data_IF_113814721424
#
_entry.id   IF_113814721424
#
_cell.length_a   1.000
_cell.length_b   1.000
_cell.length_c   1.000
_cell.angle_alpha   90.00
_cell.angle_beta   90.00
_cell.angle_gamma   90.00
#
_symmetry.space_group_name_H-M   'P 1'
#
loop_
_entity.id
_entity.type
_entity.pdbx_description
1 polymer ?
#
# COMPACT_ATOMS: atom_id res chain seq x y z
N UNK A 1 3.20 -13.42 10.24
CA UNK A 1 2.81 -12.68 9.40
C UNK A 1 2.46 -12.73 7.84
N UNK A 2 1.48 -12.50 7.51
CA UNK A 2 1.68 -12.24 6.03
C UNK A 2 1.90 -11.63 5.29
N UNK A 3 1.64 -11.21 4.20
CA UNK A 3 2.17 -10.56 2.89
C UNK A 3 0.82 -10.53 1.88
N UNK A 4 0.37 -9.54 2.05
CA UNK A 4 -0.81 -9.27 0.71
C UNK A 4 0.39 -9.29 -0.69
N UNK A 5 -0.33 -9.54 -1.70
CA UNK A 5 0.50 -9.68 -2.81
C UNK A 5 -0.84 -9.43 -3.98
N UNK A 6 -0.93 -8.64 -4.77
CA UNK A 6 -1.86 -8.38 -5.93
C UNK A 6 -1.14 -8.60 -7.45
N UNK A 7 -1.67 -9.70 -8.04
CA UNK A 7 -1.34 -9.80 -9.26
C UNK A 7 -2.59 -9.88 -9.98
N UNK A 8 -2.68 -9.43 -11.43
CA UNK A 8 -4.08 -8.56 -12.22
C UNK A 8 -5.10 -8.88 -11.37
N UNK A 9 -5.20 -7.75 -10.45
CA UNK A 9 -6.50 -7.59 -9.13
C UNK A 9 -6.86 -8.79 -8.84
N UNK A 10 -6.15 -9.81 -8.70
CA UNK A 10 -6.21 -11.23 -7.94
C UNK A 10 -5.31 -10.81 -6.46
N UNK A 11 -6.07 -10.76 -5.40
CA UNK A 11 -5.03 -10.97 -4.01
C UNK A 11 -4.77 -11.97 -3.44
N UNK A 12 -3.06 -12.86 -3.24
CA UNK A 12 -2.85 -13.49 -2.91
C UNK A 12 -2.27 -13.55 -1.59
N UNK A 13 -2.45 -14.12 -0.28
CA UNK A 13 -2.00 -13.94 0.83
C UNK A 13 -0.64 -15.44 1.12
N UNK A 14 0.35 -14.33 1.57
CA UNK A 14 1.51 -15.64 1.39
C UNK A 14 2.11 -15.26 3.25
N UNK A 15 2.14 -16.34 3.84
CA UNK A 15 2.43 -16.80 5.19
C UNK A 15 3.56 -16.68 5.68
N UNK A 16 3.76 -15.58 6.05
CA UNK A 16 6.01 -15.42 6.71
C UNK A 16 5.69 -16.01 7.62
N UNK A 17 5.87 -17.29 8.73
CA UNK A 17 5.92 -16.98 9.87
C UNK A 17 7.51 -16.23 10.46
N UNK A 18 7.59 -15.24 11.77
CA UNK A 18 8.02 -14.85 12.36
C UNK A 18 9.60 -15.59 12.74
N UNK A 19 9.60 -16.89 12.96
CA UNK A 19 10.05 -18.17 13.39
C UNK A 19 10.73 -18.38 11.40
N UNK A 20 10.34 -18.43 10.67
CA UNK A 20 10.95 -18.41 9.39
C UNK A 20 11.79 -17.20 9.13
N UNK A 21 11.34 -16.03 9.41
CA UNK A 21 11.82 -14.56 8.68
C UNK A 21 13.26 -14.52 9.87
N UNK A 22 13.03 -14.99 11.18
CA UNK A 22 14.30 -15.31 12.22
C UNK A 22 15.67 -16.32 11.64
N UNK A 23 14.75 -17.62 11.09
CA UNK A 23 15.58 -18.58 10.22
C UNK A 23 16.74 -18.07 8.92
N UNK A 24 15.97 -17.09 8.17
CA UNK A 24 16.40 -16.91 6.81
C UNK A 24 16.96 -15.63 7.02
N UNK A 25 17.67 -15.24 8.01
CA UNK A 25 18.30 -13.37 8.03
C UNK A 25 20.09 -13.86 7.63
N UNK A 26 20.62 -14.78 7.64
CA UNK A 26 21.46 -15.41 6.61
C UNK A 26 21.50 -15.17 5.38
N UNK A 27 20.39 -15.81 4.85
CA UNK A 27 19.90 -15.55 3.36
C UNK A 27 19.68 -14.25 2.98
N UNK A 28 18.80 -13.35 3.59
CA UNK A 28 18.70 -12.38 4.01
C UNK A 28 20.16 -11.34 3.62
N UNK A 29 20.85 -11.17 4.66
CA UNK A 29 21.81 -10.65 4.45
C UNK A 29 22.74 -11.05 3.49
N UNK A 30 23.10 -12.00 3.15
CA UNK A 30 23.40 -12.52 1.72
C UNK A 30 23.41 -12.05 0.88
N UNK A 31 21.47 -11.73 0.35
CA UNK A 31 21.01 -10.88 -0.56
C UNK A 31 21.51 -9.66 -0.36
N UNK A 32 21.15 -9.08 0.56
CA UNK A 32 21.86 -7.81 0.87
C UNK A 32 23.37 -7.60 0.53
N UNK A 33 24.52 -8.38 0.00
CA UNK A 33 25.37 -8.33 0.09
C UNK A 33 25.67 -8.69 -1.34
N UNK A 34 24.90 -9.19 -1.58
CA UNK A 34 25.28 -9.36 -3.38
C UNK A 34 23.96 -8.28 -3.94
N UNK A 35 23.40 -7.27 -3.44
CA UNK A 35 22.54 -6.39 -4.60
C UNK A 35 23.93 -4.98 -4.05
N UNK A 36 24.76 -4.97 -2.79
CA UNK A 36 25.44 -4.10 -2.56
C UNK A 36 26.87 -4.00 -3.27
N UNK A 37 26.69 -5.31 -4.24
CA UNK A 37 27.80 -4.94 -5.74
C UNK A 37 27.20 -4.49 -6.92
N UNK A 38 26.05 -3.77 -6.66
CA UNK A 38 25.55 -3.57 -7.87
C UNK A 38 24.45 -4.30 -8.36
N UNK A 39 23.27 -4.19 -8.84
CA UNK A 39 22.54 -5.17 -9.49
C UNK A 39 21.72 -4.55 -10.71
N UNK A 40 21.82 -5.13 -12.00
CA UNK A 40 20.86 -4.87 -13.31
C UNK A 40 19.44 -4.59 -12.78
N UNK A 41 19.06 -3.33 -12.85
CA UNK A 41 17.45 -3.39 -12.74
C UNK A 41 17.22 -2.98 -14.16
N UNK A 42 16.80 -3.66 -15.07
CA UNK A 42 15.79 -3.38 -16.46
C UNK A 42 17.26 -3.38 -17.23
N UNK A 43 17.08 -2.05 -17.66
CA UNK A 43 18.13 -1.48 -18.74
C UNK A 43 19.61 -0.86 -18.48
N UNK A 44 19.81 -0.65 -16.38
CA UNK A 44 20.41 0.34 -16.17
C UNK A 44 21.27 -0.34 -15.41
N UNK A 45 22.42 -0.31 -14.36
CA UNK A 45 23.28 -0.67 -13.31
C UNK A 45 22.76 0.09 -12.53
N UNK A 46 22.56 -0.16 -11.29
CA UNK A 46 22.35 0.27 -10.02
C UNK A 46 23.54 -0.18 -9.27
N UNK A 47 24.28 0.55 -8.89
CA UNK A 47 25.76 0.08 -8.39
C UNK A 47 24.91 0.03 -6.60
N UNK A 48 24.51 0.48 -6.05
CA UNK A 48 23.78 0.30 -4.79
C UNK A 48 22.44 0.62 -4.64
N UNK A 49 21.27 -0.43 -4.92
CA UNK A 49 20.09 -0.08 -4.61
C UNK A 49 19.41 0.10 -3.01
N UNK A 50 18.97 0.83 -3.36
CA UNK A 50 18.30 1.78 -2.04
C UNK A 50 17.00 0.51 -1.41
N UNK A 51 16.64 0.47 -0.14
CA UNK A 51 15.73 -0.04 0.57
C UNK A 51 14.25 -0.66 -0.27
N UNK A 52 13.66 0.47 -0.70
CA UNK A 52 12.78 0.49 -1.66
C UNK A 52 12.89 -0.41 -3.09
N UNK A 53 14.08 -0.39 -3.75
CA UNK A 53 14.50 -0.82 -4.57
C UNK A 53 14.85 -2.27 -4.50
N UNK A 54 15.61 -2.72 -3.51
CA UNK A 54 15.78 -4.16 -3.30
C UNK A 54 14.97 -4.98 -3.16
N UNK A 55 13.41 -3.85 -1.90
CA UNK A 55 12.17 -4.52 -2.48
C UNK A 55 11.35 -5.25 -3.52
N UNK A 56 11.62 -4.12 -4.57
CA UNK A 56 11.05 -4.70 -5.80
C UNK A 56 12.20 -5.79 -6.45
N UNK A 57 13.48 -5.40 -6.43
CA UNK A 57 14.16 -6.42 -6.89
C UNK A 57 13.78 -8.03 -6.02
N UNK A 58 13.39 -8.06 -4.80
CA UNK A 58 12.30 -9.27 -4.29
C UNK A 58 11.45 -9.96 -4.90
N UNK A 59 10.40 -8.38 -5.03
CA UNK A 59 8.73 -8.72 -5.58
C UNK A 59 9.56 -9.06 -7.00
N UNK A 60 9.93 -9.23 -7.91
CA UNK A 60 10.51 -9.52 -8.84
C UNK A 60 10.54 -11.10 -8.96
N UNK A 61 11.64 -11.34 -8.06
CA UNK A 61 12.27 -12.75 -8.01
C UNK A 61 11.31 -13.28 -7.19
N UNK A 62 9.89 -12.75 -6.27
CA UNK A 62 9.04 -13.07 -5.87
C UNK A 62 7.58 -13.55 -7.16
N UNK A 63 7.61 -13.00 -7.90
CA UNK A 63 6.94 -13.14 -8.87
C UNK A 63 7.08 -14.36 -9.98
N UNK A 64 8.93 -14.74 -9.98
CA UNK A 64 9.27 -15.53 -10.99
C UNK A 64 9.26 -16.86 -10.39
N UNK A 65 9.15 -17.12 -8.52
CA UNK A 65 9.38 -17.94 -7.97
C UNK A 65 7.19 -18.44 -8.22
N UNK A 66 6.60 -17.29 -8.39
CA UNK A 66 5.07 -17.89 -7.90
C UNK A 66 4.75 -18.40 -9.38
N UNK A 67 5.15 -18.15 -10.42
CA UNK A 67 4.98 -18.80 -11.82
C UNK A 67 5.89 -19.92 -12.15
N UNK A 68 6.86 -20.07 -11.55
CA UNK A 68 7.85 -21.31 -11.43
C UNK A 68 7.18 -22.45 -10.01
N UNK A 69 6.01 -21.87 -9.69
CA UNK A 69 5.62 -22.91 -8.02
C UNK A 69 6.73 -23.18 -7.11
N UNK A 70 7.74 -22.22 -6.94
CA UNK A 70 8.65 -22.74 -6.24
C UNK A 70 8.43 -22.18 -4.70
N UNK A 71 7.41 -22.62 -4.01
CA UNK A 71 7.01 -21.95 -2.94
C UNK A 71 8.31 -21.78 -1.58
N UNK A 72 9.10 -22.36 -2.03
CA UNK A 72 10.50 -21.71 -0.45
C UNK A 72 11.03 -21.09 -1.16
N UNK A 73 11.22 -20.69 -2.73
CA UNK A 73 12.33 -19.38 -3.05
C UNK A 73 10.83 -18.16 -2.72
N UNK A 74 9.63 -18.21 -2.91
CA UNK A 74 8.73 -17.37 -2.64
C UNK A 74 8.02 -17.22 -1.51
N UNK A 75 8.53 -17.89 -0.44
CA UNK A 75 8.49 -18.06 1.35
C UNK A 75 10.02 -17.09 1.21
N UNK A 76 11.24 -17.43 0.97
CA UNK A 76 12.38 -16.81 1.39
C UNK A 76 11.84 -14.80 0.59
N UNK A 77 11.40 -14.76 -0.45
CA UNK A 77 11.32 -13.54 -1.24
C UNK A 77 10.11 -12.51 -0.31
N UNK A 78 8.97 -13.43 -0.18
CA UNK A 78 7.56 -13.09 0.59
C UNK A 78 8.58 -12.34 2.07
N UNK A 79 9.34 -13.45 3.12
CA UNK A 79 10.36 -13.06 4.24
C UNK A 79 11.04 -12.22 3.94
N UNK A 80 11.94 -11.65 3.29
CA UNK A 80 12.82 -10.75 2.99
C UNK A 80 11.75 -8.98 2.76
N UNK A 81 11.02 -9.09 1.98
CA UNK A 81 10.02 -7.80 2.31
C UNK A 81 9.87 -7.65 3.03
N UNK A 82 8.83 -8.07 4.09
CA UNK A 82 8.86 -7.89 5.55
C UNK A 82 9.56 -7.76 6.52
N UNK A 83 10.87 -8.69 6.09
CA UNK A 83 11.80 -8.09 7.56
C UNK A 83 12.81 -6.98 6.66
N UNK A 84 13.02 -6.68 5.40
CA UNK A 84 13.65 -5.75 5.23
C UNK A 84 12.30 -3.99 5.45
N UNK A 85 11.35 -4.25 4.92
CA UNK A 85 10.20 -3.37 5.00
C UNK A 85 9.59 -3.82 5.71
N UNK A 86 9.49 -3.46 7.23
CA UNK A 86 8.51 -4.47 7.88
C UNK A 86 6.74 -3.25 8.07
N UNK A 87 7.42 -2.04 7.09
CA UNK A 87 5.98 -1.48 7.05
C UNK A 87 5.22 -1.59 5.73
N UNK A 88 5.57 -2.65 4.79
CA UNK A 88 4.24 -3.30 4.14
C UNK A 88 3.07 -3.37 4.32
N UNK A 89 2.49 -3.27 3.59
CA UNK A 89 1.03 -2.97 3.57
C UNK A 89 0.64 -4.54 2.71
N UNK A 90 1.03 -4.09 1.83
CA UNK A 90 0.72 -4.79 0.15
C UNK A 90 1.82 -4.50 -0.78
N UNK A 91 1.99 -6.06 -1.72
CA UNK A 91 2.99 -5.20 -2.74
C UNK A 91 1.92 -5.66 -3.94
N UNK A 92 2.47 -5.50 -5.15
CA UNK A 92 1.65 -5.11 -6.23
C UNK A 92 2.61 -5.75 -7.52
N UNK A 93 2.28 -7.15 -8.37
CA UNK A 93 3.43 -7.34 -9.12
C UNK A 93 2.69 -7.41 -10.29
N UNK A 94 3.52 -6.92 -11.24
CA UNK A 94 3.37 -6.65 -12.75
C UNK A 94 3.69 -7.93 -13.68
N UNK A 95 2.92 -8.74 -13.92
CA UNK A 95 3.77 -9.68 -14.79
C UNK A 95 3.90 -9.49 -15.90
N UNK A 96 3.58 -8.13 -16.66
CA UNK A 96 3.69 -8.10 -17.89
C UNK A 96 5.30 -6.71 -17.65
N UNK A 97 5.34 -6.55 -16.87
CA UNK A 97 6.70 -4.98 -16.19
C UNK A 97 7.64 -5.82 -16.07
N UNK A 98 8.80 -4.65 -16.05
CA UNK A 98 9.69 -5.29 -15.14
C UNK A 98 10.17 -4.65 -13.55
N UNK A 99 11.20 -4.98 -13.65
CA UNK A 99 11.41 -4.78 -11.82
C UNK A 99 10.70 -3.56 -11.12
N UNK A 100 10.85 -2.22 -11.69
CA UNK A 100 10.04 -0.56 -11.10
C UNK A 100 8.78 -0.85 -11.44
N UNK A 101 7.85 -1.47 -12.48
CA UNK A 101 6.83 -1.63 -12.28
C UNK A 101 6.28 -2.15 -11.01
N UNK A 102 6.89 -2.69 -10.32
CA UNK A 102 6.48 -3.66 -8.91
C UNK A 102 6.17 -2.60 -8.36
N UNK A 103 4.82 -2.51 -7.34
CA UNK A 103 4.74 -0.90 -6.52
C UNK A 103 4.77 -2.06 -5.28
N UNK A 104 5.07 -0.84 -4.27
CA UNK A 104 5.68 -1.09 -2.77
C UNK A 104 4.63 -0.34 -1.67
N UNK A 105 3.53 -0.94 -1.38
CA UNK A 105 2.77 -0.19 -0.80
C UNK A 105 2.83 -0.39 0.67
N UNK A 106 3.41 0.85 1.37
CA UNK A 106 3.13 0.82 2.41
C UNK A 106 2.34 1.45 3.59
N UNK A 107 2.19 0.53 4.39
CA UNK A 107 1.33 0.91 5.67
C UNK A 107 1.63 2.48 5.88
N UNK A 108 0.45 3.15 5.87
CA UNK A 108 0.84 4.89 5.91
C UNK A 108 0.20 4.63 7.60
N UNK A 109 -0.08 3.77 7.97
CA UNK A 109 -0.02 3.90 9.64
C UNK A 109 0.48 4.93 10.36
N UNK A 110 0.23 6.07 11.49
CA UNK A 110 0.90 6.94 12.26
C UNK A 110 0.56 6.02 12.98
N UNK A 111 1.85 5.27 13.94
CA UNK A 111 1.26 4.65 15.08
C UNK A 111 0.68 5.57 16.11
N UNK A 112 -0.49 5.16 16.42
CA UNK A 112 -1.69 6.04 17.16
C UNK A 112 -1.13 6.34 18.51
N UNK A 113 -0.45 5.87 18.96
CA UNK A 113 0.52 6.31 20.40
C UNK A 113 1.21 8.02 20.61
N UNK A 114 0.52 8.63 21.02
CA UNK A 114 1.13 10.21 21.37
C UNK A 114 0.89 11.10 20.49
N UNK A 115 -0.64 11.69 20.22
CA UNK A 115 -0.93 12.84 20.01
C UNK A 115 -2.34 13.13 20.19
N UNK A 116 -2.64 14.32 21.36
CA UNK A 116 -4.06 14.82 22.10
C UNK A 116 -5.10 15.37 20.78
N UNK A 117 -6.27 15.47 21.18
CA UNK A 117 -7.30 15.61 20.38
C UNK A 117 -7.43 16.98 20.18
N UNK A 118 -7.45 17.87 18.85
CA UNK A 118 -7.08 18.66 18.48
C UNK A 118 -8.16 18.69 17.70
N UNK A 119 -9.15 19.73 17.22
CA UNK A 119 -10.35 20.05 16.35
C UNK A 119 -10.07 20.67 15.37
N UNK A 120 -10.88 19.68 14.33
CA UNK A 120 -11.70 20.52 13.54
C UNK A 120 -10.65 21.77 12.13
N UNK A 121 -9.75 21.19 11.96
CA UNK A 121 -9.69 22.04 10.31
C UNK A 121 -9.32 20.87 9.04
N UNK A 122 -10.42 19.88 8.54
CA UNK A 122 -10.54 19.14 7.05
C UNK A 122 -10.53 19.64 6.17
N UNK A 123 -10.81 20.90 5.81
CA UNK A 123 -10.92 21.87 4.87
C UNK A 123 -9.96 22.81 4.36
N UNK A 124 -8.95 22.75 5.00
CA UNK A 124 -7.68 23.74 4.46
C UNK A 124 -6.90 23.42 3.26
N UNK A 125 -7.14 23.89 1.89
CA UNK A 125 -6.18 23.46 0.80
C UNK A 125 -7.50 22.98 -0.42
N UNK A 126 -8.87 23.28 -0.27
CA UNK A 126 -9.50 21.92 -1.20
C UNK A 126 -9.72 23.98 -2.72
N UNK A 127 -9.29 23.34 -3.70
CA UNK A 127 -9.85 24.55 -4.70
C UNK A 127 -11.03 24.96 -4.49
N UNK A 128 -11.53 26.11 -4.69
CA UNK A 128 -12.61 26.78 -4.85
C UNK A 128 -13.25 26.93 -5.68
N UNK A 129 -14.81 27.19 -6.17
CA UNK A 129 -15.45 27.93 -7.34
C UNK A 129 -15.46 26.46 -8.50
N UNK A 130 -15.56 25.65 -7.98
CA UNK A 130 -15.35 24.64 -9.73
C UNK A 130 -17.12 24.18 -9.69
N UNK A 131 -17.58 23.77 -10.79
CA UNK A 131 -18.97 23.66 -11.26
C UNK A 131 -19.44 22.85 -10.26
N UNK A 132 -21.25 22.57 -10.39
CA UNK A 132 -21.60 21.70 -9.39
C UNK A 132 -21.43 19.98 -9.74
N UNK A 133 -21.29 19.90 -10.91
CA UNK A 133 -20.86 18.51 -11.46
C UNK A 133 -19.26 17.90 -11.80
N UNK A 134 -17.98 19.04 -11.47
CA UNK A 134 -16.75 18.81 -11.89
C UNK A 134 -16.99 18.96 -10.19
N UNK A 135 -17.57 19.49 -8.83
CA UNK A 135 -16.97 19.13 -7.70
C UNK A 135 -18.08 18.00 -7.31
N UNK A 136 -18.73 17.26 -7.63
CA UNK A 136 -19.07 16.00 -7.62
C UNK A 136 -18.20 15.09 -7.68
N UNK A 137 -17.93 14.73 -9.22
CA UNK A 137 -16.84 14.29 -9.72
C UNK A 137 -15.35 14.14 -9.13
N UNK A 138 -14.49 15.35 -8.52
CA UNK A 138 -13.76 15.25 -7.85
C UNK A 138 -13.98 15.30 -6.18
N UNK A 139 -15.05 15.35 -5.93
CA UNK A 139 -15.63 14.22 -4.46
C UNK A 139 -15.41 12.77 -4.33
N UNK A 140 -15.75 12.21 -5.39
CA UNK A 140 -16.22 11.16 -6.11
C UNK A 140 -14.71 10.60 -6.54
N UNK A 141 -13.55 11.38 -6.77
CA UNK A 141 -12.18 10.89 -6.78
C UNK A 141 -11.90 11.04 -5.52
N UNK A 142 -11.89 12.03 -4.96
CA UNK A 142 -11.30 12.03 -3.34
C UNK A 142 -11.74 11.18 -2.66
N UNK A 143 -12.53 10.25 -2.90
CA UNK A 143 -13.12 9.03 -1.62
C UNK A 143 -13.03 7.96 -2.24
N UNK A 144 -12.19 7.01 -1.85
CA UNK A 144 -12.74 5.55 -2.24
C UNK A 144 -13.95 4.95 -1.94
N UNK A 145 -13.84 3.80 -2.64
CA UNK A 145 -15.36 2.80 -2.62
C UNK A 145 -15.54 2.06 -1.48
N UNK A 146 -16.16 1.58 -1.00
CA UNK A 146 -16.02 0.87 0.44
C UNK A 146 -15.36 -0.31 0.25
N UNK A 147 -14.10 -0.56 0.53
CA UNK A 147 -13.83 -1.82 0.74
C UNK A 147 -13.70 -3.02 2.26
N UNK A 148 -14.27 -3.96 2.07
CA UNK A 148 -13.67 -4.85 2.84
C UNK A 148 -12.15 -5.13 3.69
N UNK A 149 -12.37 -4.73 5.12
CA UNK A 149 -10.93 -4.70 5.71
C UNK A 149 -11.31 -5.51 7.40
N UNK A 150 -10.57 -6.97 6.84
CA UNK A 150 -11.53 -7.85 7.55
C UNK A 150 -12.57 -8.32 7.79
N UNK A 151 -13.03 -7.82 9.18
CA UNK A 151 -14.49 -7.78 9.58
C UNK A 151 -15.37 -7.11 9.34
N UNK A 152 -14.55 -5.79 8.82
CA UNK A 152 -15.27 -4.99 8.65
C UNK A 152 -15.44 -4.20 7.47
N UNK A 153 -16.01 -2.84 7.23
CA UNK A 153 -15.85 -2.06 5.86
C UNK A 153 -15.24 -0.75 6.32
N UNK A 154 -14.50 -0.24 5.01
CA UNK A 154 -14.04 1.21 5.36
C UNK A 154 -13.94 1.54 4.42
N UNK A 155 -13.37 3.25 4.03
CA UNK A 155 -13.81 3.66 3.13
C UNK A 155 -12.35 5.14 3.39
N UNK A 156 -11.59 5.34 2.38
CA UNK A 156 -10.49 6.48 2.54
C UNK A 156 -10.81 7.78 1.72
N UNK A 157 -10.25 8.63 2.26
CA UNK A 157 -10.60 10.15 2.04
C UNK A 157 -9.64 10.83 1.94
N UNK A 158 -9.10 11.40 0.47
CA UNK A 158 -7.96 12.12 0.54
C UNK A 158 -8.38 13.49 0.80
N UNK A 159 -7.32 13.99 1.65
CA UNK A 159 -6.93 15.04 2.24
C UNK A 159 -5.93 16.26 1.44
N UNK A 160 -6.76 17.03 0.72
CA UNK A 160 -5.95 18.11 0.01
C UNK A 160 -4.91 18.52 0.86
N UNK A 161 -5.19 19.24 2.44
CA UNK A 161 -4.28 19.80 2.94
C UNK A 161 -2.98 19.09 3.59
N UNK A 162 -3.09 17.32 3.68
CA UNK A 162 -1.64 16.88 3.54
C UNK A 162 -1.50 15.94 2.28
N UNK A 163 -2.10 16.35 1.76
CA UNK A 163 -1.83 15.42 0.66
C UNK A 163 -1.79 13.68 0.82
N UNK A 164 -2.83 13.39 1.33
CA UNK A 164 -2.54 11.79 2.58
C UNK A 164 -4.29 11.16 2.03
N UNK A 165 -4.31 10.16 2.03
CA UNK A 165 -5.44 9.46 2.28
C UNK A 165 -5.90 8.89 3.75
N UNK A 166 -6.76 9.52 4.44
CA UNK A 166 -7.18 9.48 5.23
C UNK A 166 -8.26 8.24 5.70
N UNK A 167 -8.02 6.76 6.59
CA UNK A 167 -9.05 5.99 6.10
C UNK A 167 -10.62 6.12 7.46
N UNK A 168 -11.63 5.89 6.90
CA UNK A 168 -12.56 5.62 7.73
C UNK A 168 -12.27 4.82 8.74
N UNK A 169 -12.74 4.69 10.12
CA UNK A 169 -13.56 4.36 11.32
C UNK A 169 -13.72 2.68 11.04
N UNK A 170 -13.62 1.80 11.44
CA UNK A 170 -14.11 0.02 10.97
C UNK A 170 -15.39 0.04 11.23
N UNK A 171 -15.96 -0.18 10.07
CA UNK A 171 -17.80 0.19 10.14
C UNK A 171 -18.24 -1.44 9.98
N UNK A 172 -18.67 -2.29 11.30
CA UNK A 172 -19.27 -3.36 10.91
C UNK A 172 -20.01 -3.81 9.74
N UNK A 173 -20.98 -2.73 9.66
CA UNK A 173 -22.11 -3.04 8.32
C UNK A 173 -21.74 -2.12 7.00
N UNK A 174 -21.93 -2.74 6.15
CA UNK A 174 -21.60 -2.60 4.67
C UNK A 174 -22.01 -1.07 4.29
N UNK A 175 -23.56 -1.11 4.38
CA UNK A 175 -24.71 0.10 4.42
C UNK A 175 -24.31 0.74 5.06
N UNK A 176 -24.18 0.60 6.48
CA UNK A 176 -23.63 1.95 7.09
C UNK A 176 -22.35 2.31 6.48
N UNK A 177 -21.19 1.76 6.40
CA UNK A 177 -20.24 2.23 5.42
C UNK A 177 -20.52 2.80 4.16
N UNK A 178 -21.38 2.87 3.68
CA UNK A 178 -21.75 3.28 2.55
C UNK A 178 -22.70 4.89 2.29
N UNK A 179 -23.33 4.52 3.48
CA UNK A 179 -23.98 5.88 3.88
C UNK A 179 -22.90 7.12 4.52
N UNK A 180 -22.10 6.40 5.58
CA UNK A 180 -20.60 7.00 6.14
C UNK A 180 -20.14 7.76 4.78
N UNK A 181 -19.64 6.81 3.63
CA UNK A 181 -19.13 7.33 2.10
C UNK A 181 -19.70 8.35 1.60
N UNK A 182 -20.91 8.29 1.52
CA UNK A 182 -21.92 9.52 0.93
C UNK A 182 -22.41 10.27 2.12
N UNK A 183 -21.92 10.54 2.95
CA UNK A 183 -21.71 11.98 3.83
C UNK A 183 -20.65 12.33 3.56
N UNK A 184 -19.63 11.75 3.52
CA UNK A 184 -17.93 12.32 3.18
C UNK A 184 -17.70 13.09 2.31
N UNK A 185 -18.24 12.12 0.88
CA UNK A 185 -18.57 12.61 -0.44
C UNK A 185 -19.75 14.46 -0.30
N UNK A 186 -20.73 14.35 -0.07
CA UNK A 186 -21.82 15.02 0.31
C UNK A 186 -20.35 16.61 1.43
N UNK A 187 -19.68 15.99 2.14
CA UNK A 187 -19.13 17.57 2.68
C UNK A 187 -18.21 17.69 1.86
N UNK A 188 -17.63 17.09 1.26
CA UNK A 188 -16.04 17.78 0.31
C UNK A 188 -16.83 17.69 -0.89
N UNK A 189 -18.07 17.86 -1.66
CA UNK A 189 -18.51 18.28 -2.57
C UNK A 189 -19.20 20.03 -2.11
N UNK A 190 -19.74 19.82 -0.99
CA UNK A 190 -19.90 21.14 -0.15
C UNK A 190 -18.98 22.12 -0.22
N UNK A 191 -18.03 21.47 0.39
CA UNK A 191 -16.29 22.53 0.40
C UNK A 191 -16.07 22.60 -0.74
N UNK A 192 -16.14 21.68 -1.87
CA UNK A 192 -15.48 21.99 -3.31
C UNK A 192 -16.42 23.47 -4.46
N UNK A 193 -17.88 23.43 -3.87
CA UNK A 193 -18.74 23.74 -4.32
C UNK A 193 -18.95 25.50 -3.66
N UNK A 194 -18.18 25.53 -2.45
CA UNK A 194 -17.86 26.86 -1.58
C UNK A 194 -17.88 28.31 -2.70
#
# INVERSE_FOLDING_TARGET
MILKVVIDDQLLELNVPETFIAQAQDFFAKMDADMDRGWQVNREWVERPDQLLRAQIAANKLLTALDNEDHKLGRLMAGYIVARLPQVDHVELKPAGEIRDHQIHLDDTPNPDVAAPAPSRAHEGIPQGLSRMEALAQAAKDVSQVFKSGRHFRFSVYNHATQRWEESPAIADKTQAEAMREHAVKARFEALCG
#
